data_IF_342510816245
#
_entry.id   IF_342510816245
#
_cell.length_a   1.000
_cell.length_b   1.000
_cell.length_c   1.000
_cell.angle_alpha   90.00
_cell.angle_beta   90.00
_cell.angle_gamma   90.00
#
_symmetry.space_group_name_H-M   'P 1'
#
loop_
_entity.id
_entity.type
_entity.pdbx_description
1 polymer ?
#
# COMPACT_ATOMS: atom_id res chain seq x y z
N UNK A 1 1.52 9.72 -9.67
CA UNK A 1 1.70 8.21 -10.04
C UNK A 1 0.19 7.83 -10.22
N UNK A 2 0.23 6.28 -11.14
CA UNK A 2 -1.57 6.26 -11.36
C UNK A 2 -1.29 4.69 -11.20
N UNK A 3 -2.83 4.60 -10.34
CA UNK A 3 -3.99 3.62 -10.21
C UNK A 3 -4.42 3.69 -11.27
N UNK A 4 -4.71 1.87 -11.33
CA UNK A 4 -5.46 1.66 -13.14
C UNK A 4 -6.83 0.72 -12.33
N UNK A 5 -7.78 1.51 -12.37
CA UNK A 5 -9.28 0.69 -11.68
C UNK A 5 -10.04 0.45 -13.12
N UNK A 6 -11.22 0.00 -13.09
CA UNK A 6 -11.85 -0.84 -13.96
C UNK A 6 -12.73 0.62 -14.10
N UNK A 7 -13.08 1.85 -13.23
CA UNK A 7 -13.71 3.39 -13.52
C UNK A 7 -12.60 3.81 -14.53
N UNK A 8 -11.45 3.87 -14.30
CA UNK A 8 -10.75 4.47 -14.74
C UNK A 8 -10.47 4.28 -16.71
N UNK A 9 -10.58 2.91 -16.69
CA UNK A 9 -9.95 2.12 -17.74
C UNK A 9 -11.92 2.11 -18.94
N UNK A 10 -12.32 2.00 -17.98
CA UNK A 10 -13.83 2.32 -18.87
C UNK A 10 -14.02 3.57 -19.24
N UNK A 11 -13.69 4.75 -18.54
CA UNK A 11 -14.16 5.67 -19.16
C UNK A 11 -13.31 6.50 -20.56
N UNK A 12 -11.92 5.42 -20.57
CA UNK A 12 -11.23 5.67 -22.00
C UNK A 12 -11.80 5.28 -23.26
N UNK A 13 -11.58 5.70 -24.70
CA UNK A 13 -11.82 5.86 -25.54
C UNK A 13 -11.49 4.30 -26.32
N UNK A 14 -12.80 3.42 -26.49
CA UNK A 14 -12.26 2.11 -27.05
C UNK A 14 -11.16 1.78 -27.90
N UNK A 15 -10.61 2.47 -28.63
CA UNK A 15 -9.66 2.19 -29.50
C UNK A 15 -8.36 2.33 -28.45
N UNK A 16 -8.28 3.28 -27.25
CA UNK A 16 -7.16 3.22 -26.53
C UNK A 16 -6.78 2.49 -25.85
N UNK A 17 -8.46 1.63 -25.58
CA UNK A 17 -8.50 0.74 -23.96
C UNK A 17 -8.06 -0.67 -25.16
N UNK A 18 -8.10 -0.89 -26.85
CA UNK A 18 -7.69 -2.18 -27.20
C UNK A 18 -6.60 -2.30 -27.45
N UNK A 19 -5.60 -0.69 -27.38
CA UNK A 19 -4.20 -0.84 -27.42
C UNK A 19 -3.82 -1.06 -26.21
N UNK A 20 -3.86 -0.37 -25.02
CA UNK A 20 -3.28 -0.38 -23.73
C UNK A 20 -3.70 -2.35 -23.87
N UNK A 21 -4.73 -3.13 -23.78
CA UNK A 21 -5.56 -4.60 -23.50
C UNK A 21 -4.30 -5.34 -24.45
N UNK A 22 -4.09 -4.70 -25.65
CA UNK A 22 -3.11 -5.53 -26.74
C UNK A 22 -1.62 -5.78 -26.23
N UNK A 23 -1.11 -4.55 -25.57
CA UNK A 23 0.63 -3.94 -25.55
C UNK A 23 1.17 -4.04 -24.25
N UNK A 24 -0.18 -3.54 -22.99
CA UNK A 24 0.26 -2.75 -22.06
C UNK A 24 -0.26 -3.60 -20.67
N UNK A 25 -1.81 -4.07 -21.18
CA UNK A 25 -2.21 -4.33 -19.18
C UNK A 25 -2.11 -5.99 -19.16
N UNK A 26 -1.26 -7.19 -20.00
CA UNK A 26 -0.80 -8.39 -19.19
C UNK A 26 0.87 -7.88 -18.62
N UNK A 27 1.58 -7.23 -19.11
CA UNK A 27 2.84 -6.69 -18.17
C UNK A 27 2.46 -6.21 -17.28
N UNK A 28 1.52 -5.15 -16.80
CA UNK A 28 1.16 -4.27 -15.96
C UNK A 28 0.59 -5.01 -14.58
N UNK A 29 -0.47 -5.79 -15.26
CA UNK A 29 -1.10 -6.84 -14.45
C UNK A 29 -0.02 -7.67 -13.65
N UNK A 30 1.06 -8.47 -14.18
CA UNK A 30 1.77 -9.01 -13.94
C UNK A 30 3.08 -8.67 -12.59
N UNK A 31 3.63 -7.46 -13.04
CA UNK A 31 4.27 -6.52 -12.75
C UNK A 31 3.29 -6.17 -11.01
N UNK A 32 1.92 -6.15 -11.10
CA UNK A 32 1.22 -5.73 -9.86
C UNK A 32 0.92 -6.99 -8.91
N UNK A 33 0.48 -8.21 -9.63
CA UNK A 33 0.66 -9.39 -9.11
C UNK A 33 1.87 -9.70 -8.80
N UNK A 34 2.26 -9.87 -8.96
CA UNK A 34 4.01 -10.33 -8.52
C UNK A 34 4.40 -9.61 -7.23
N UNK A 35 4.30 -8.01 -7.18
CA UNK A 35 4.91 -6.97 -6.28
C UNK A 35 3.98 -7.59 -5.03
N UNK A 36 2.82 -7.60 -5.13
CA UNK A 36 1.70 -7.94 -3.99
C UNK A 36 2.53 -9.55 -3.95
N UNK A 37 2.25 -10.49 -4.41
CA UNK A 37 2.48 -11.90 -4.17
C UNK A 37 3.52 -12.35 -3.34
N UNK A 38 4.77 -11.61 -3.78
CA UNK A 38 6.28 -11.94 -3.30
C UNK A 38 6.38 -10.98 -1.87
N UNK A 39 5.71 -9.92 -1.33
CA UNK A 39 5.50 -9.59 0.07
C UNK A 39 5.02 -10.57 1.01
N UNK A 40 5.82 -10.68 2.37
CA UNK A 40 6.08 -11.11 3.52
C UNK A 40 4.39 -10.88 4.17
N UNK A 41 3.84 -12.13 4.59
CA UNK A 41 2.45 -11.95 5.02
C UNK A 41 2.33 -10.77 6.22
N UNK A 42 3.31 -10.78 6.86
CA UNK A 42 3.22 -9.05 7.73
C UNK A 42 3.25 -8.00 6.61
N UNK A 43 3.57 -8.10 5.46
CA UNK A 43 3.68 -6.69 4.96
C UNK A 43 1.82 -6.61 3.98
N UNK A 44 1.47 -7.94 3.41
CA UNK A 44 -0.03 -8.03 3.39
C UNK A 44 -0.56 -7.85 4.00
N UNK A 45 -0.67 -8.62 5.39
CA UNK A 45 -1.71 -8.25 6.33
C UNK A 45 -1.36 -6.38 7.19
N UNK A 46 -0.74 -5.93 7.21
CA UNK A 46 -0.68 -4.37 6.61
C UNK A 46 -1.60 -3.86 6.06
N UNK A 47 -1.42 -4.06 4.72
CA UNK A 47 -1.86 -3.57 3.56
C UNK A 47 -3.76 -3.77 3.61
N UNK A 48 -3.90 -4.72 3.92
CA UNK A 48 -5.12 -5.70 4.08
C UNK A 48 -5.97 -4.76 5.38
N UNK A 49 -4.79 -4.42 6.30
CA UNK A 49 -5.66 -3.73 7.31
C UNK A 49 -5.88 -2.41 6.86
N UNK A 50 -5.11 -2.01 6.28
CA UNK A 50 -5.47 -0.31 5.55
C UNK A 50 -6.46 -0.58 4.29
N UNK A 51 -6.25 -1.06 3.84
CA UNK A 51 -7.60 -1.58 3.18
C UNK A 51 -9.32 -1.97 3.27
N UNK A 52 -9.35 -2.17 4.58
CA UNK A 52 -10.44 -2.56 5.71
C UNK A 52 -10.80 -4.20 5.22
N UNK A 53 -9.64 -4.85 4.72
CA UNK A 53 -9.71 -6.47 4.55
C UNK A 53 -9.48 -7.19 5.55
N UNK A 54 -10.42 -8.35 6.17
CA UNK A 54 -10.36 -9.51 6.70
C UNK A 54 -9.03 -10.12 6.38
N UNK A 55 -8.41 -10.16 7.71
CA UNK A 55 -7.12 -10.84 7.47
C UNK A 55 -6.77 -12.18 6.90
N UNK A 56 -7.58 -12.75 6.24
CA UNK A 56 -7.87 -13.85 5.66
C UNK A 56 -7.21 -13.79 4.01
N UNK A 57 -7.63 -12.11 3.38
CA UNK A 57 -6.70 -11.94 2.07
C UNK A 57 -5.53 -11.69 2.09
N UNK A 58 -4.87 -11.58 3.38
CA UNK A 58 -3.45 -11.26 3.35
C UNK A 58 -2.74 -12.65 2.84
N UNK A 59 -3.49 -14.06 2.89
CA UNK A 59 -2.90 -15.37 2.34
C UNK A 59 -3.75 -15.91 1.12
N UNK A 60 -4.60 -14.72 0.62
CA UNK A 60 -4.93 -14.98 -0.92
C UNK A 60 -3.72 -14.44 -1.79
N UNK A 61 -3.70 -14.56 -3.22
CA UNK A 61 -2.79 -13.98 -4.01
C UNK A 61 -3.21 -12.56 -4.68
N UNK A 62 -3.28 -11.74 -5.51
CA UNK A 62 -4.07 -10.95 -6.03
C UNK A 62 -4.91 -11.44 -6.82
N UNK A 63 -4.91 -12.38 -7.80
CA UNK A 63 -6.16 -13.02 -8.92
C UNK A 63 -6.98 -13.62 -8.45
N UNK A 64 -6.52 -14.01 -7.13
CA UNK A 64 -7.80 -14.89 -6.72
C UNK A 64 -8.85 -13.56 -6.25
N UNK A 65 -8.49 -12.68 -5.29
CA UNK A 65 -9.36 -11.37 -5.03
C UNK A 65 -10.52 -11.41 -5.98
N UNK A 66 -11.84 -10.91 -5.71
CA UNK A 66 -12.53 -10.62 -6.43
C UNK A 66 -12.61 -8.78 -6.94
N UNK A 67 -13.39 -8.42 -7.53
CA UNK A 67 -12.82 -7.47 -8.31
C UNK A 67 -12.64 -5.83 -7.63
N UNK A 68 -13.78 -6.06 -6.27
CA UNK A 68 -14.01 -4.95 -5.41
C UNK A 68 -12.98 -4.93 -4.42
N UNK A 69 -12.31 -6.60 -3.96
CA UNK A 69 -11.49 -6.23 -2.96
C UNK A 69 -10.15 -6.18 -3.27
N UNK A 70 -9.62 -6.30 -4.46
CA UNK A 70 -8.44 -5.91 -5.01
C UNK A 70 -8.45 -4.72 -5.82
N UNK A 71 -9.36 -4.15 -6.08
CA UNK A 71 -9.57 -2.74 -6.32
C UNK A 71 -8.77 -1.80 -4.61
N UNK A 72 -9.77 -2.56 -3.92
CA UNK A 72 -9.62 -1.49 -2.84
C UNK A 72 -8.12 -2.06 -1.91
N UNK A 73 -7.42 -3.13 -2.37
CA UNK A 73 -5.91 -3.62 -2.05
C UNK A 73 -4.87 -2.45 -2.80
N UNK A 74 -5.52 -2.39 -3.70
CA UNK A 74 -4.26 -1.57 -4.85
C UNK A 74 -4.79 -0.45 -4.31
N UNK A 75 -5.86 0.44 -4.19
CA UNK A 75 -6.03 1.54 -3.33
C UNK A 75 -5.08 1.77 -2.51
N UNK A 76 -5.85 0.78 -1.70
CA UNK A 76 -4.67 0.68 -0.07
C UNK A 76 -2.98 0.58 -0.30
N UNK A 77 -2.58 0.19 -1.07
CA UNK A 77 -1.32 0.06 -1.50
C UNK A 77 -0.52 1.40 -2.19
N UNK A 78 -1.41 2.04 -3.01
CA UNK A 78 -1.14 3.24 -3.72
C UNK A 78 -0.65 4.52 -2.72
N UNK A 79 -2.14 4.67 -1.71
CA UNK A 79 -2.06 5.54 -0.47
C UNK A 79 -1.14 5.79 0.37
N UNK A 80 -0.42 4.19 0.33
CA UNK A 80 0.93 3.99 1.26
C UNK A 80 1.69 4.36 0.89
N UNK A 81 2.27 3.83 -0.42
CA UNK A 81 3.33 4.19 -1.42
C UNK A 81 3.41 5.24 -1.30
N UNK A 82 2.74 6.53 -1.47
CA UNK A 82 2.11 7.82 -1.30
C UNK A 82 2.54 8.30 0.14
N UNK A 83 2.55 7.65 0.89
CA UNK A 83 3.21 7.92 1.70
C UNK A 83 4.21 7.68 1.86
N UNK A 84 5.14 6.74 1.88
CA UNK A 84 6.04 6.04 2.93
C UNK A 84 7.19 6.44 1.57
N UNK A 85 6.95 6.73 -0.01
CA UNK A 85 8.02 7.06 -1.16
C UNK A 85 8.44 8.43 -1.03
N UNK A 86 7.54 9.03 0.27
CA UNK A 86 8.35 11.10 0.60
C UNK A 86 9.22 10.76 1.30
N UNK A 87 9.90 9.70 2.03
CA UNK A 87 10.69 9.77 3.14
C UNK A 87 11.89 10.12 3.13
N UNK A 88 11.89 10.95 1.94
CA UNK A 88 13.32 11.55 1.30
C UNK A 88 13.35 13.00 2.33
N UNK A 89 12.04 12.98 2.74
CA UNK A 89 11.64 14.39 4.08
C UNK A 89 11.74 13.96 5.14
N UNK A 90 12.46 12.79 5.77
CA UNK A 90 12.60 12.47 7.39
C UNK A 90 13.45 13.84 7.95
N UNK A 91 14.05 14.54 7.11
CA UNK A 91 15.27 15.26 7.94
C UNK A 91 14.62 16.48 9.15
N UNK A 92 13.26 15.68 9.34
CA UNK A 92 12.64 16.87 10.70
C UNK A 92 12.59 16.13 12.16
N UNK A 93 12.06 14.78 11.98
CA UNK A 93 12.08 14.22 13.52
C UNK A 93 11.06 12.84 12.84
N UNK A 94 11.09 11.43 13.53
CA UNK A 94 10.55 11.01 13.49
C UNK A 94 8.78 11.37 13.64
N UNK A 95 8.35 11.99 14.84
CA UNK A 95 6.91 13.10 15.07
C UNK A 95 7.06 13.74 13.93
N UNK A 96 7.35 14.49 13.52
CA UNK A 96 7.12 15.16 12.25
C UNK A 96 6.40 14.57 11.09
N UNK A 97 7.35 13.24 10.99
CA UNK A 97 6.91 12.63 9.81
C UNK A 97 5.70 11.76 9.98
N UNK A 98 5.77 11.08 11.06
CA UNK A 98 4.19 10.52 11.61
C UNK A 98 2.62 11.36 11.61
N UNK A 99 3.59 12.35 11.85
CA UNK A 99 2.25 13.49 12.48
C UNK A 99 1.65 14.10 11.41
N UNK A 100 2.29 14.23 9.37
CA UNK A 100 1.74 14.37 8.58
C UNK A 100 1.32 13.03 7.96
N UNK A 101 1.06 12.25 8.54
CA UNK A 101 0.30 10.87 8.00
C UNK A 101 -1.26 11.20 8.59
N UNK A 102 -2.14 10.64 7.74
CA UNK A 102 -3.28 10.30 8.24
C UNK A 102 -3.99 9.48 9.69
N UNK A 103 -4.59 9.24 9.94
CA UNK A 103 -4.98 8.03 10.67
C UNK A 103 -5.12 6.88 10.80
N UNK A 104 -5.66 6.57 9.54
CA UNK A 104 -5.55 5.38 8.73
C UNK A 104 -4.09 5.34 8.72
N UNK A 105 -3.42 5.86 7.90
CA UNK A 105 -1.70 5.52 8.02
C UNK A 105 -1.39 5.36 8.77
N UNK A 106 -0.98 6.04 9.88
CA UNK A 106 -0.47 5.74 11.24
C UNK A 106 -0.99 4.50 11.86
N UNK A 107 -2.52 4.27 12.14
CA UNK A 107 -3.11 2.99 12.15
C UNK A 107 -2.18 1.84 11.90
N UNK A 108 -1.85 1.83 10.64
CA UNK A 108 -1.16 0.80 9.60
C UNK A 108 0.25 0.29 10.10
N UNK A 109 0.89 2.06 10.01
CA UNK A 109 2.63 1.36 10.77
C UNK A 109 2.44 0.99 12.08
N UNK A 110 1.44 1.47 12.90
CA UNK A 110 1.56 1.40 14.52
C UNK A 110 1.03 -0.73 14.57
N UNK A 111 0.01 -0.71 13.59
CA UNK A 111 -0.26 -2.59 13.41
C UNK A 111 1.15 -3.32 12.85
N UNK A 112 1.56 -2.76 11.50
CA UNK A 112 3.09 -3.24 10.68
C UNK A 112 3.89 -3.45 12.36
N UNK A 113 4.27 -1.89 13.20
CA UNK A 113 5.17 -2.44 14.39
C UNK A 113 4.84 -3.78 15.25
N UNK A 114 3.53 -3.82 15.93
CA UNK A 114 3.36 -5.05 16.36
C UNK A 114 2.82 -4.28 17.52
N UNK A 115 2.29 -2.36 17.96
CA UNK A 115 2.07 -2.04 18.58
C UNK A 115 0.62 -1.62 18.39
N UNK A 116 -0.37 -1.73 19.86
CA UNK A 116 -1.73 -1.87 20.18
C UNK A 116 -2.40 -0.12 20.05
N UNK A 117 -3.24 -0.29 20.00
CA UNK A 117 -4.11 0.81 20.82
C UNK A 117 -3.73 2.19 21.78
N UNK A 118 -3.43 1.20 22.95
CA UNK A 118 -2.19 1.69 24.02
C UNK A 118 -1.01 2.39 23.48
N UNK A 119 -0.34 2.27 22.81
CA UNK A 119 0.69 2.95 22.12
C UNK A 119 0.21 3.89 20.74
N UNK A 120 -0.62 3.72 20.14
CA UNK A 120 -1.43 4.70 19.20
C UNK A 120 -1.79 6.00 19.54
N UNK A 121 -2.68 5.79 21.15
CA UNK A 121 -3.17 6.89 22.12
C UNK A 121 -2.44 7.54 22.45
N UNK A 122 -1.09 6.99 22.84
CA UNK A 122 -0.28 7.93 23.15
C UNK A 122 0.77 9.31 22.31
N UNK A 123 1.03 10.42 23.13
CA UNK A 123 1.17 11.52 22.36
C UNK A 123 2.40 11.57 21.03
N UNK A 124 2.55 11.45 19.96
CA UNK A 124 3.22 11.27 18.97
C UNK A 124 4.44 11.86 18.91
N UNK A 125 4.84 13.22 20.32
CA UNK A 125 6.23 13.30 20.48
C UNK A 125 6.90 12.46 21.19
N UNK A 126 6.37 11.42 21.74
CA UNK A 126 6.98 10.61 22.21
C UNK A 126 8.15 9.75 21.93
N UNK A 127 7.92 9.77 20.17
CA UNK A 127 8.61 8.86 19.50
C UNK A 127 9.90 9.05 19.52
N UNK A 128 9.85 10.97 19.77
CA UNK A 128 11.64 11.50 19.86
C UNK A 128 12.10 11.24 20.95
N UNK A 129 11.18 10.94 22.22
CA UNK A 129 12.06 10.08 23.25
C UNK A 129 12.97 8.83 23.34
N UNK A 130 14.19 9.36 23.57
CA UNK A 130 15.05 8.12 24.13
C UNK A 130 14.50 6.74 24.98
N UNK A 131 13.50 7.26 25.92
CA UNK A 131 13.07 6.65 27.08
C UNK A 131 11.66 5.77 26.34
N UNK A 132 11.22 6.18 25.31
CA UNK A 132 10.36 5.65 25.03
C UNK A 132 10.17 4.23 24.39
N UNK A 133 9.89 3.16 24.73
CA UNK A 133 9.73 1.32 24.74
C UNK A 133 8.97 0.97 23.48
N UNK A 134 8.52 1.90 22.80
CA UNK A 134 8.28 1.38 21.41
C UNK A 134 8.60 2.40 20.27
N UNK A 135 9.64 2.94 20.70
CA UNK A 135 10.03 3.84 19.38
C UNK A 135 10.84 3.47 18.79
N UNK A 136 11.85 2.26 18.94
CA UNK A 136 12.34 1.43 18.02
C UNK A 136 11.79 0.47 17.11
N UNK A 137 10.48 -0.43 17.83
CA UNK A 137 9.85 -0.74 16.61
C UNK A 137 9.12 0.07 15.81
N UNK A 138 8.24 1.07 15.74
CA UNK A 138 8.41 2.18 15.24
C UNK A 138 8.81 2.48 14.03
N UNK A 139 10.54 2.78 14.24
CA UNK A 139 11.64 2.87 13.86
C UNK A 139 11.99 2.20 12.61
N UNK A 140 12.06 1.45 13.19
CA UNK A 140 12.30 -0.54 12.54
C UNK A 140 10.73 -0.38 11.23
N UNK A 141 9.80 -0.49 11.83
CA UNK A 141 8.39 -0.35 11.32
C UNK A 141 8.45 0.82 9.89
N UNK A 142 8.81 1.56 9.95
CA UNK A 142 8.99 2.82 8.91
C UNK A 142 10.02 2.66 7.99
N UNK A 143 11.30 2.24 8.53
CA UNK A 143 12.21 1.66 7.49
C UNK A 143 12.21 0.09 6.86
N UNK A 144 10.87 -0.64 7.65
CA UNK A 144 10.88 -1.49 6.45
C UNK A 144 9.70 -1.37 5.50
N UNK A 145 8.76 -0.33 5.77
CA UNK A 145 7.61 -0.09 4.46
C UNK A 145 8.23 0.84 4.04
N UNK A 146 8.98 1.82 4.20
CA UNK A 146 9.87 2.63 2.99
C UNK A 146 11.14 1.35 2.02
N UNK A 147 11.63 0.75 2.44
CA UNK A 147 12.09 -0.29 1.56
C UNK A 147 11.28 -1.03 0.94
N UNK A 148 10.17 -1.26 1.33
CA UNK A 148 8.86 -1.93 0.21
C UNK A 148 8.50 -1.73 -0.32
N UNK A 149 8.28 -0.22 0.08
CA UNK A 149 7.44 0.71 -1.33
C UNK A 149 8.44 1.32 -2.60
N UNK A 150 9.73 1.18 -2.19
CA UNK A 150 11.41 1.56 -3.17
C UNK A 150 10.82 0.52 -4.17
N UNK A 151 10.55 -0.44 -4.27
CA UNK A 151 10.31 -1.37 -5.44
C UNK A 151 8.93 -1.34 -5.80
N UNK A 152 7.88 -0.39 -5.38
CA UNK A 152 7.04 -0.36 -6.32
C UNK A 152 6.94 -0.28 -7.71
N UNK A 153 6.19 -1.39 -8.32
CA UNK A 153 5.85 -1.09 -9.56
C UNK A 153 5.25 0.45 -10.07
N UNK A 154 5.76 1.23 -11.40
CA UNK A 154 5.22 2.06 -11.47
C UNK A 154 3.88 2.90 -11.61
N UNK A 155 3.08 1.64 -12.15
CA UNK A 155 1.84 1.74 -12.28
C UNK A 155 1.24 0.46 -11.82
N UNK A 156 0.38 0.65 -11.16
CA UNK A 156 -0.53 -0.14 -10.27
C UNK A 156 -1.81 -0.28 -10.88
N UNK A 157 -2.23 -1.63 -10.86
CA UNK A 157 -3.58 -2.08 -11.52
C UNK A 157 -4.50 -3.24 -10.81
N UNK A 158 -5.63 -2.26 -10.77
CA UNK A 158 -6.96 -3.90 -10.32
C UNK A 158 -7.94 -4.42 -11.47
N UNK A 159 -7.28 -4.38 -12.52
CA UNK A 159 -8.00 -4.62 -13.76
C UNK A 159 -7.27 -5.50 -14.69
N UNK A 160 -7.58 -6.91 -14.54
CA UNK A 160 -6.97 -8.10 -15.38
C UNK A 160 -7.21 -7.84 -17.23
N UNK A 161 -5.96 -8.02 -17.69
CA UNK A 161 -5.99 -7.91 -18.93
C UNK A 161 -7.46 -7.72 -19.88
N UNK A 162 -8.11 -9.18 -19.67
CA UNK A 162 -9.12 -9.80 -20.20
C UNK A 162 -10.26 -8.54 -20.25
N UNK A 163 -10.16 -7.54 -19.03
CA UNK A 163 -11.35 -6.73 -18.90
C UNK A 163 -10.90 -5.40 -19.52
N UNK A 164 -10.02 -5.21 -20.27
CA UNK A 164 -9.64 -4.36 -21.74
C UNK A 164 -10.15 -4.13 -22.84
N UNK A 165 -11.04 -5.56 -23.26
CA UNK A 165 -11.55 -5.97 -24.13
C UNK A 165 -13.21 -5.64 -24.07
N UNK A 166 -13.72 -5.23 -23.07
CA UNK A 166 -15.13 -5.24 -22.73
C UNK A 166 -15.05 -3.51 -22.61
#
# INVERSE_FOLDING_TARGET
MTVMTFAIVDKQPAALRGLIGKYLAAPRWSDTCDFYNQMMERERLTICFHAQLKQRHANMRLEEMNDADRERLINAIDELRNTFSKSRQMGASASTFVGRMTVSQRRALFMHAGLTEKEFNQPIWRTDEASCYWREKLLRALRELIALFENAPTILTSVKPEQYLH
#
